data_IF_062152965316
#
_entry.id   IF_062152965316
#
_cell.length_a   1.000
_cell.length_b   1.000
_cell.length_c   1.000
_cell.angle_alpha   90.00
_cell.angle_beta   90.00
_cell.angle_gamma   90.00
#
_symmetry.space_group_name_H-M   'P 1'
#
loop_
_entity.id
_entity.type
_entity.pdbx_description
1 polymer ?
#
# COMPACT_ATOMS: atom_id res chain seq x y z
N UNK A 1 6.11 37.96 0.41
CA UNK A 1 5.03 38.77 0.30
C UNK A 1 3.75 37.80 0.52
N UNK A 2 2.88 37.39 1.39
CA UNK A 2 1.49 36.53 1.07
C UNK A 2 0.47 37.41 0.64
N UNK A 3 0.26 36.27 -0.39
CA UNK A 3 -0.34 37.10 -1.87
C UNK A 3 -2.18 37.09 -1.35
N UNK A 4 -2.67 36.81 -0.45
CA UNK A 4 -4.07 36.91 0.51
C UNK A 4 -3.57 38.07 1.58
N UNK A 5 -2.69 38.10 2.63
CA UNK A 5 -2.75 39.36 3.69
C UNK A 5 -2.10 40.38 3.16
N UNK A 6 -1.43 40.57 2.03
CA UNK A 6 -0.20 41.27 1.94
C UNK A 6 0.98 41.72 2.64
N UNK A 7 1.32 40.61 3.32
CA UNK A 7 2.25 40.82 4.79
C UNK A 7 3.57 40.25 3.91
N UNK A 8 4.34 40.85 4.95
CA UNK A 8 5.74 40.06 4.63
C UNK A 8 5.64 38.33 5.38
N UNK A 9 6.28 37.81 4.94
CA UNK A 9 6.58 36.25 5.73
C UNK A 9 7.88 36.50 6.80
N UNK A 10 6.90 35.96 8.23
CA UNK A 10 7.74 36.20 9.57
C UNK A 10 9.34 35.39 8.73
N UNK A 11 10.35 36.22 9.21
CA UNK A 11 11.89 36.10 8.75
C UNK A 11 12.18 34.56 9.18
N UNK A 12 11.45 33.45 9.95
CA UNK A 12 12.00 32.70 10.70
C UNK A 12 11.23 31.32 9.42
N UNK A 13 10.65 31.89 8.56
CA UNK A 13 10.27 30.93 7.37
C UNK A 13 11.20 30.99 6.42
N UNK A 14 11.57 29.85 6.15
CA UNK A 14 12.26 30.10 4.57
C UNK A 14 11.93 29.27 3.40
N UNK A 15 10.35 29.57 3.18
CA UNK A 15 10.04 29.08 1.62
C UNK A 15 9.97 29.50 0.37
N UNK A 16 10.84 30.85 0.49
CA UNK A 16 11.12 31.39 -0.63
C UNK A 16 12.86 30.90 -1.11
N UNK A 17 13.39 29.90 0.19
CA UNK A 17 14.62 29.10 -0.34
C UNK A 17 14.06 27.76 -0.71
N UNK A 18 13.18 27.48 -1.11
CA UNK A 18 12.26 25.93 -1.14
C UNK A 18 13.32 25.32 -2.05
N UNK A 19 13.33 25.75 -3.35
CA UNK A 19 13.45 25.25 -4.51
C UNK A 19 15.11 24.31 -4.25
N UNK A 20 15.85 25.99 -3.31
CA UNK A 20 17.28 25.19 -3.39
C UNK A 20 17.73 24.64 -1.91
N UNK A 21 16.83 24.84 -1.46
CA UNK A 21 16.72 23.71 0.00
C UNK A 21 16.55 22.12 -0.51
N UNK A 22 15.12 22.15 -1.42
CA UNK A 22 15.17 21.11 -2.06
C UNK A 22 16.06 20.36 -2.31
N UNK A 23 16.77 21.09 -3.80
CA UNK A 23 17.87 20.41 -4.54
C UNK A 23 19.18 19.86 -3.77
N UNK A 24 19.61 20.94 -2.76
CA UNK A 24 20.44 20.29 -1.62
C UNK A 24 19.68 18.86 -0.82
N UNK A 25 18.84 19.08 -0.48
CA UNK A 25 18.43 17.58 -0.01
C UNK A 25 18.37 16.16 -0.77
N UNK A 26 18.04 16.75 -2.36
CA UNK A 26 17.91 15.69 -3.14
C UNK A 26 19.38 15.10 -3.51
N UNK A 27 19.95 15.82 -3.25
CA UNK A 27 21.49 15.98 -3.63
C UNK A 27 22.19 14.86 -2.17
N UNK A 28 22.12 15.53 -1.61
CA UNK A 28 22.74 14.60 -0.26
C UNK A 28 21.86 13.24 0.15
N UNK A 29 20.79 12.79 -0.48
CA UNK A 29 19.58 11.74 -0.20
C UNK A 29 20.39 10.76 -1.75
N UNK A 30 20.41 11.03 -2.62
CA UNK A 30 21.49 10.70 -3.81
C UNK A 30 22.53 10.41 -3.32
N UNK A 31 23.93 11.18 -2.57
CA UNK A 31 24.75 10.49 -2.42
C UNK A 31 25.00 10.15 -1.06
N UNK A 32 24.37 9.68 -0.03
CA UNK A 32 23.97 8.64 1.30
C UNK A 32 23.65 7.39 0.23
N UNK A 33 23.46 6.79 -0.96
CA UNK A 33 22.98 5.69 -1.13
C UNK A 33 24.63 5.09 -1.51
N UNK A 34 23.78 3.15 -1.48
CA UNK A 34 23.25 2.61 -0.98
C UNK A 34 22.25 2.89 0.16
N UNK A 35 23.57 2.82 1.36
CA UNK A 35 23.07 2.54 3.07
C UNK A 35 21.75 4.01 3.56
N UNK A 36 21.92 4.92 2.56
CA UNK A 36 21.02 5.89 3.17
C UNK A 36 19.41 6.21 2.36
N UNK A 37 19.29 4.91 1.25
CA UNK A 37 17.97 5.31 0.82
C UNK A 37 16.76 4.71 1.82
N UNK A 38 16.80 4.40 2.85
CA UNK A 38 16.03 3.88 3.62
C UNK A 38 16.24 5.64 5.34
N UNK A 39 17.54 5.84 4.96
CA UNK A 39 17.38 6.56 5.62
C UNK A 39 15.96 7.87 5.72
N UNK A 40 15.49 8.50 6.98
CA UNK A 40 14.48 9.91 6.89
C UNK A 40 15.00 10.76 6.44
N UNK A 41 14.98 11.54 5.32
CA UNK A 41 15.62 12.93 4.73
C UNK A 41 14.78 13.95 5.84
N UNK A 42 16.01 14.37 6.25
CA UNK A 42 15.86 15.32 7.46
C UNK A 42 15.15 16.72 6.90
N UNK A 43 14.03 17.24 7.70
CA UNK A 43 13.44 18.77 7.93
C UNK A 43 14.00 19.98 7.84
N UNK A 44 15.06 20.20 6.19
CA UNK A 44 15.43 21.47 6.86
C UNK A 44 14.26 22.78 6.24
N UNK A 45 13.32 22.77 5.26
CA UNK A 45 12.08 23.28 5.23
C UNK A 45 11.32 23.64 6.60
N UNK A 46 11.32 24.75 6.83
CA UNK A 46 10.71 25.60 7.73
C UNK A 46 8.81 26.45 6.94
N UNK A 47 8.07 25.21 7.10
CA UNK A 47 7.16 25.64 7.28
C UNK A 47 6.13 26.43 8.07
N UNK A 48 5.32 27.44 7.61
CA UNK A 48 3.83 27.47 8.60
C UNK A 48 3.31 26.53 9.31
N UNK A 49 3.43 25.16 8.67
CA UNK A 49 2.64 23.87 9.61
C UNK A 49 3.86 23.59 10.94
N UNK A 50 5.21 23.49 10.75
CA UNK A 50 6.11 23.41 11.59
C UNK A 50 6.02 23.67 12.90
N UNK A 51 5.55 25.34 12.63
CA UNK A 51 5.19 26.33 13.75
C UNK A 51 4.15 26.22 14.60
N UNK A 52 3.12 25.28 14.07
CA UNK A 52 2.11 24.71 14.92
C UNK A 52 1.16 25.83 15.22
N UNK A 53 0.83 27.06 14.23
CA UNK A 53 0.29 28.35 14.53
C UNK A 53 -0.94 28.19 13.11
N UNK A 54 -1.97 27.55 13.37
CA UNK A 54 -2.83 28.16 12.08
C UNK A 54 -3.30 29.52 12.20
N UNK A 55 -2.49 30.27 11.69
CA UNK A 55 -2.37 32.07 11.66
C UNK A 55 -3.98 32.21 11.49
N UNK A 56 -5.08 32.97 12.48
CA UNK A 56 -5.68 33.25 12.70
C UNK A 56 -5.51 34.60 12.00
N UNK A 57 -5.65 35.51 10.71
CA UNK A 57 -5.91 37.23 10.70
C UNK A 57 -7.30 37.18 10.95
N UNK A 58 -7.70 37.97 11.88
CA UNK A 58 -8.56 38.63 12.27
C UNK A 58 -10.19 37.26 12.33
N UNK A 59 -9.54 36.54 13.18
CA UNK A 59 -10.44 35.08 13.45
C UNK A 59 -10.52 34.12 12.88
N UNK A 60 -10.11 34.40 11.24
CA UNK A 60 -10.35 33.26 10.41
C UNK A 60 -8.89 32.58 9.75
N UNK A 61 -8.54 31.36 9.48
CA UNK A 61 -7.95 30.55 9.22
C UNK A 61 -7.50 30.96 8.21
N UNK A 62 -5.96 30.89 8.08
CA UNK A 62 -5.15 32.29 6.84
C UNK A 62 -5.17 31.51 5.65
N UNK A 63 -5.44 29.83 5.27
CA UNK A 63 -4.86 29.41 3.99
C UNK A 63 -6.22 28.17 3.86
N UNK A 64 -6.94 28.80 2.91
CA UNK A 64 -7.63 27.43 2.80
C UNK A 64 -7.69 27.44 1.54
N UNK A 65 -7.12 26.54 0.40
CA UNK A 65 -6.70 26.36 -0.92
C UNK A 65 -7.97 26.13 -1.87
N UNK A 66 -9.07 25.44 -0.99
CA UNK A 66 -10.07 26.07 -1.86
C UNK A 66 -10.55 27.71 -2.34
N UNK A 67 -10.72 28.39 -0.94
CA UNK A 67 -10.46 29.70 -1.37
C UNK A 67 -9.81 30.40 -2.64
N UNK A 68 -8.33 30.26 -2.61
CA UNK A 68 -7.36 30.87 -3.24
C UNK A 68 -7.55 30.10 -4.84
N UNK A 69 -8.18 29.05 -4.86
CA UNK A 69 -8.27 28.42 -5.98
C UNK A 69 -9.56 28.96 -6.50
N UNK A 70 -10.42 28.85 -5.70
CA UNK A 70 -11.80 29.87 -6.13
C UNK A 70 -12.12 31.41 -6.49
N UNK A 71 -10.66 32.08 -6.42
CA UNK A 71 -10.36 33.33 -6.28
C UNK A 71 -9.88 33.62 -7.09
N UNK A 72 -8.65 32.73 -7.71
CA UNK A 72 -8.01 32.52 -8.97
C UNK A 72 -8.88 32.33 -10.25
N UNK A 73 -10.15 31.09 -9.96
CA UNK A 73 -10.68 30.69 -10.92
C UNK A 73 -11.96 32.03 -10.96
N UNK A 74 -12.49 32.78 -10.45
CA UNK A 74 -12.58 33.90 -10.47
C UNK A 74 -12.05 35.32 -11.49
N UNK A 75 -11.13 35.43 -11.25
CA UNK A 75 -9.92 36.36 -11.88
C UNK A 75 -9.67 35.85 -13.06
N UNK A 76 -9.51 34.83 -13.25
CA UNK A 76 -9.96 33.88 -14.89
C UNK A 76 -10.83 34.13 -15.65
N UNK A 77 -11.69 34.39 -14.95
CA UNK A 77 -13.71 34.84 -16.04
C UNK A 77 -13.57 35.94 -15.67
N UNK A 78 -12.50 36.86 -15.11
CA UNK A 78 -12.78 38.41 -15.30
C UNK A 78 -11.71 38.90 -15.65
N UNK A 79 -10.79 38.52 -15.69
CA UNK A 79 -9.68 39.07 -16.45
C UNK A 79 -8.76 37.98 -17.65
N UNK A 80 -9.16 38.46 -18.98
CA UNK A 80 -8.53 38.10 -20.35
C UNK A 80 -7.02 37.48 -20.67
N UNK A 81 -5.91 37.83 -19.86
CA UNK A 81 -4.42 37.91 -19.66
C UNK A 81 -4.06 37.02 -19.05
N UNK A 82 -4.93 36.11 -17.65
CA UNK A 82 -4.16 34.98 -17.17
C UNK A 82 -4.73 33.56 -18.05
N UNK A 83 -3.58 33.17 -18.59
CA UNK A 83 -3.44 32.04 -19.50
C UNK A 83 -4.15 30.89 -18.67
N UNK A 84 -5.30 30.38 -19.10
CA UNK A 84 -5.65 29.04 -18.20
C UNK A 84 -4.58 27.74 -18.08
N UNK A 85 -4.08 27.90 -19.43
CA UNK A 85 -2.98 26.94 -19.38
C UNK A 85 -1.99 26.90 -18.67
N UNK A 86 -1.26 28.10 -18.27
CA UNK A 86 -0.29 28.44 -17.19
C UNK A 86 -0.66 27.76 -16.14
N UNK A 87 -2.10 28.33 -15.26
CA UNK A 87 -2.32 28.13 -14.10
C UNK A 87 -2.18 26.33 -13.88
N UNK A 88 -2.89 25.83 -14.71
CA UNK A 88 -3.40 24.47 -14.59
C UNK A 88 -2.09 23.86 -14.75
N UNK A 89 -0.73 23.89 -15.31
CA UNK A 89 0.49 23.74 -15.19
C UNK A 89 0.84 23.39 -14.22
N UNK A 90 0.73 24.14 -13.13
CA UNK A 90 1.21 23.71 -12.16
C UNK A 90 0.27 23.39 -10.43
N UNK A 91 0.98 22.73 -9.82
CA UNK A 91 0.07 22.18 -8.46
C UNK A 91 -0.67 24.23 -7.90
N UNK A 92 -1.22 24.10 -7.22
CA UNK A 92 -2.26 24.98 -7.14
C UNK A 92 -1.78 25.13 -5.26
N UNK A 93 -0.73 24.11 -4.90
CA UNK A 93 -0.52 23.80 -3.41
C UNK A 93 0.71 22.97 -3.13
N UNK A 94 1.16 22.74 -2.37
CA UNK A 94 2.71 22.15 -1.81
C UNK A 94 2.46 20.78 -2.34
N UNK A 95 1.32 20.38 -2.07
CA UNK A 95 1.24 18.97 -3.00
C UNK A 95 0.32 19.05 -3.63
N UNK A 96 -0.05 17.53 -4.79
CA UNK A 96 -1.25 17.73 -5.50
C UNK A 96 -2.76 17.37 -4.58
N UNK A 97 -3.40 18.00 -4.96
CA UNK A 97 -4.53 18.04 -4.33
C UNK A 97 -5.33 16.32 -4.81
N UNK A 98 -5.40 16.03 -6.12
CA UNK A 98 -5.56 15.43 -6.56
C UNK A 98 -5.55 14.12 -5.87
N UNK A 99 -3.85 13.66 -5.08
CA UNK A 99 -3.51 12.68 -4.44
C UNK A 99 -2.98 12.63 -2.73
N UNK A 100 -3.84 13.82 -2.41
CA UNK A 100 -3.39 14.64 -1.43
C UNK A 100 -4.28 15.48 -0.41
N UNK A 101 -4.94 14.98 0.82
CA UNK A 101 -5.64 15.77 1.58
C UNK A 101 -5.00 16.78 1.98
N UNK A 102 -6.04 18.02 2.46
CA UNK A 102 -5.41 19.10 3.07
C UNK A 102 -4.27 19.36 3.76
N UNK A 103 -3.98 17.97 5.00
CA UNK A 103 -3.16 18.04 5.73
C UNK A 103 -1.86 17.50 5.45
N UNK A 104 -1.35 17.41 4.26
CA UNK A 104 -0.53 16.64 3.65
C UNK A 104 -0.49 14.84 3.64
N UNK A 105 -1.87 14.54 3.91
CA UNK A 105 -1.91 13.05 3.99
C UNK A 105 -1.81 12.33 2.83
N UNK A 106 -1.75 11.03 1.92
CA UNK A 106 -1.79 10.84 1.04
C UNK A 106 -3.51 10.32 1.08
N UNK A 107 -3.88 10.67 -0.33
CA UNK A 107 -5.33 9.77 -0.03
C UNK A 107 -5.02 8.67 -0.27
N UNK A 108 -6.42 7.67 0.32
CA UNK A 108 -5.92 5.89 0.74
C UNK A 108 -6.92 5.62 -0.25
N UNK A 109 -6.61 4.67 -1.03
CA UNK A 109 -7.68 4.11 -1.93
C UNK A 109 -8.48 3.55 -1.23
N UNK A 110 -9.96 3.76 -1.59
CA UNK A 110 -11.07 3.42 -0.86
C UNK A 110 -11.38 2.21 -1.87
N UNK A 111 -12.09 1.45 -1.59
CA UNK A 111 -12.63 -0.16 -2.62
C UNK A 111 -11.34 -1.19 -2.30
N UNK A 112 -10.26 -1.04 -1.53
CA UNK A 112 -9.39 -2.79 -1.70
C UNK A 112 -10.36 -3.97 -1.67
N UNK A 113 -10.84 -3.49 -0.65
CA UNK A 113 -12.24 -4.85 -0.08
C UNK A 113 -13.19 -5.67 -1.38
N UNK A 114 -13.76 -4.13 -1.81
CA UNK A 114 -14.22 -4.05 -3.25
C UNK A 114 -13.89 -4.87 -4.53
N UNK A 115 -12.24 -4.75 -4.76
CA UNK A 115 -11.33 -5.15 -5.70
C UNK A 115 -11.43 -6.87 -5.46
N UNK A 116 -11.14 -7.27 -4.46
CA UNK A 116 -11.33 -8.48 -3.77
C UNK A 116 -12.60 -9.18 -3.98
N UNK A 117 -13.45 -8.47 -3.48
CA UNK A 117 -14.92 -8.89 -3.54
C UNK A 117 -15.70 -9.50 -4.99
N UNK A 118 -14.95 -8.52 -6.01
CA UNK A 118 -15.49 -8.56 -7.28
C UNK A 118 -14.41 -9.88 -7.88
N UNK A 119 -13.75 -10.08 -7.59
CA UNK A 119 -12.56 -10.72 -8.37
C UNK A 119 -12.48 -12.31 -8.02
N UNK A 120 -12.79 -12.59 -6.62
CA UNK A 120 -12.59 -13.75 -5.53
C UNK A 120 -13.33 -14.75 -6.18
N UNK A 121 -13.28 -16.03 -6.23
CA UNK A 121 -14.15 -17.37 -6.24
C UNK A 121 -14.33 -17.78 -4.79
N UNK A 122 -15.31 -18.03 -4.59
CA UNK A 122 -15.42 -18.29 -3.12
C UNK A 122 -16.05 -20.07 -3.07
N UNK A 123 -15.30 -20.42 -2.09
CA UNK A 123 -15.65 -21.93 -1.60
C UNK A 123 -15.59 -21.80 -0.48
N UNK A 124 -17.10 -23.07 0.23
CA UNK A 124 -17.41 -23.88 1.33
C UNK A 124 -16.12 -24.42 1.82
N UNK A 125 -15.96 -23.32 3.64
CA UNK A 125 -14.97 -23.97 4.27
C UNK A 125 -15.06 -25.28 4.73
N UNK A 126 -16.48 -26.20 4.70
CA UNK A 126 -16.82 -27.84 4.66
C UNK A 126 -16.29 -28.12 3.47
N UNK A 127 -15.82 -27.32 1.92
CA UNK A 127 -15.39 -28.20 1.07
C UNK A 127 -13.83 -27.96 0.84
N UNK A 128 -13.31 -27.31 1.77
CA UNK A 128 -11.82 -27.21 1.38
C UNK A 128 -10.82 -27.18 3.08
N UNK A 129 -10.03 -27.86 2.62
CA UNK A 129 -9.34 -28.80 2.47
C UNK A 129 -8.14 -29.15 3.24
N UNK A 130 -7.85 -30.19 2.91
CA UNK A 130 -6.35 -30.85 4.00
C UNK A 130 -5.32 -30.46 3.27
N UNK A 131 -4.51 -29.42 3.60
CA UNK A 131 -3.99 -29.04 2.68
C UNK A 131 -2.13 -29.76 3.28
N UNK A 132 -1.17 -29.83 2.56
CA UNK A 132 -0.25 -30.56 2.85
C UNK A 132 0.73 -29.48 3.70
N UNK A 133 0.59 -27.77 3.71
CA UNK A 133 0.97 -27.10 4.62
C UNK A 133 -0.36 -26.01 4.49
N UNK A 134 0.65 -25.04 5.77
CA UNK A 134 -0.32 -23.71 6.08
C UNK A 134 0.99 -22.71 6.41
N UNK A 135 0.52 -21.40 5.71
CA UNK A 135 1.94 -20.47 6.25
C UNK A 135 1.13 -19.28 6.66
N UNK A 136 1.45 -19.06 8.05
CA UNK A 136 0.48 -18.02 8.62
C UNK A 136 2.21 -16.93 9.46
N UNK A 137 1.61 -15.61 9.09
CA UNK A 137 2.39 -14.23 9.47
C UNK A 137 1.74 -14.20 10.90
N UNK A 138 2.45 -13.64 11.84
CA UNK A 138 1.76 -13.33 12.59
C UNK A 138 1.55 -11.61 13.21
N UNK A 139 2.67 -11.34 12.37
CA UNK A 139 1.99 -9.58 12.32
C UNK A 139 0.84 -9.37 11.54
N UNK A 140 0.64 -10.73 10.40
CA UNK A 140 -0.79 -9.98 9.55
C UNK A 140 -2.02 -10.41 10.45
N UNK A 141 -1.47 -11.50 11.32
CA UNK A 141 -2.77 -11.77 12.06
C UNK A 141 -3.21 -11.40 12.80
N UNK A 142 -1.94 -10.58 13.94
CA UNK A 142 -2.74 -9.42 15.00
C UNK A 142 -3.18 -8.57 14.40
N UNK A 143 -3.36 -7.68 13.49
CA UNK A 143 -4.15 -6.70 12.43
C UNK A 143 -5.57 -7.40 12.32
N UNK A 144 -5.74 -9.09 11.89
CA UNK A 144 -7.20 -9.51 11.84
C UNK A 144 -7.82 -9.61 13.17
N UNK A 145 -6.82 -9.89 14.14
CA UNK A 145 -7.54 -10.24 15.83
C UNK A 145 -7.85 -8.58 16.60
N UNK A 146 -9.13 -9.34 17.29
CA UNK A 146 -10.07 -8.48 18.23
C UNK A 146 -8.88 -8.62 19.70
N UNK A 147 -8.63 -8.03 19.95
CA UNK A 147 -7.42 -7.73 21.11
C UNK A 147 -9.18 -7.48 22.80
N UNK A 148 -8.60 -8.69 23.48
CA UNK A 148 -9.37 -7.87 24.38
C UNK A 148 -9.67 -7.04 25.34
N UNK A 149 -10.59 -6.46 25.81
CA UNK A 149 -10.43 -5.53 26.39
C UNK A 149 -10.15 -5.21 27.65
N UNK A 150 -9.80 -6.46 28.34
CA UNK A 150 -9.16 -6.78 29.77
C UNK A 150 -8.50 -8.10 29.73
N UNK A 151 -7.56 -8.28 30.31
CA UNK A 151 -7.10 -9.69 30.40
C UNK A 151 -5.33 -9.49 30.79
N UNK A 152 -4.32 -10.03 30.37
CA UNK A 152 -2.63 -9.99 30.12
C UNK A 152 -2.83 -10.51 29.19
N UNK A 153 -1.49 -10.65 28.08
CA UNK A 153 -0.82 -10.79 27.27
C UNK A 153 -0.74 -12.41 27.00
N UNK A 154 -0.22 -13.21 28.05
CA UNK A 154 -0.71 -14.51 28.36
C UNK A 154 -1.84 -14.88 27.80
N UNK A 155 -2.76 -13.99 28.77
CA UNK A 155 -4.62 -14.84 28.51
C UNK A 155 -5.16 -14.27 27.08
N UNK A 156 -4.76 -13.07 26.28
CA UNK A 156 -4.86 -13.11 25.01
C UNK A 156 -4.36 -14.09 24.28
N UNK A 157 -3.17 -14.76 24.14
CA UNK A 157 -1.94 -15.28 23.58
C UNK A 157 -2.94 -17.04 23.85
N UNK A 158 -3.64 -17.32 24.84
CA UNK A 158 -4.26 -18.72 25.00
C UNK A 158 -5.52 -18.43 24.87
N UNK A 159 -6.22 -17.83 24.60
CA UNK A 159 -7.72 -17.75 24.58
C UNK A 159 -7.90 -17.58 23.05
N UNK A 160 -6.38 -17.25 21.90
CA UNK A 160 -6.86 -17.53 20.77
C UNK A 160 -6.17 -18.71 19.66
N UNK A 161 -5.70 -19.59 20.92
CA UNK A 161 -5.40 -21.01 20.79
C UNK A 161 -6.53 -22.12 20.49
N UNK A 162 -7.70 -21.35 21.72
CA UNK A 162 -9.25 -22.23 22.09
C UNK A 162 -10.07 -22.07 21.62
N UNK A 163 -10.20 -20.33 20.58
CA UNK A 163 -11.20 -20.08 20.45
C UNK A 163 -11.82 -19.38 18.67
N UNK A 164 -12.77 -19.43 18.22
CA UNK A 164 -12.87 -19.14 16.96
C UNK A 164 -13.58 -17.53 16.88
N UNK A 165 -12.55 -16.78 16.82
CA UNK A 165 -13.13 -15.13 17.04
C UNK A 165 -13.67 -14.71 15.60
N UNK A 166 -14.92 -14.30 15.94
CA UNK A 166 -15.43 -13.31 14.90
C UNK A 166 -15.31 -11.90 14.82
N UNK A 167 -15.01 -10.51 14.38
CA UNK A 167 -16.22 -9.92 14.10
C UNK A 167 -15.57 -8.71 13.41
N UNK A 168 -16.74 -8.56 13.13
CA UNK A 168 -16.29 -6.67 12.23
C UNK A 168 -16.14 -5.55 13.13
N UNK A 169 -15.79 -4.29 12.13
CA UNK A 169 -15.32 -3.22 12.24
C UNK A 169 -14.72 -2.51 13.53
N UNK A 170 -13.75 -1.98 13.54
CA UNK A 170 -13.63 -0.17 13.48
C UNK A 170 -12.13 -0.11 12.55
N UNK A 171 -12.85 1.52 11.89
CA UNK A 171 -12.11 1.97 11.27
C UNK A 171 -10.51 2.66 11.66
N UNK A 172 -10.27 2.62 10.52
CA UNK A 172 -8.62 3.28 10.58
C UNK A 172 -9.00 4.83 10.75
N UNK A 173 -8.70 5.58 11.88
CA UNK A 173 -8.39 6.88 12.29
C UNK A 173 -6.83 6.87 12.76
N UNK A 174 -6.71 8.33 12.31
CA UNK A 174 -5.66 8.88 12.36
C UNK A 174 -4.28 8.50 13.38
N UNK A 175 -2.60 8.79 12.81
CA UNK A 175 -1.90 8.62 13.45
C UNK A 175 -1.42 9.38 14.57
N UNK A 176 -2.22 8.59 16.14
CA UNK A 176 -1.34 8.97 17.15
C UNK A 176 -0.28 8.39 17.82
N UNK A 177 0.71 9.17 18.08
CA UNK A 177 2.26 8.80 18.69
C UNK A 177 1.43 8.10 19.93
N UNK A 178 1.27 6.47 19.86
CA UNK A 178 1.56 5.63 20.84
C UNK A 178 2.51 5.50 21.70
N UNK A 179 2.80 5.24 23.21
CA UNK A 179 4.00 5.23 23.80
C UNK A 179 4.57 3.90 23.65
N UNK A 180 5.78 3.43 23.92
CA UNK A 180 6.39 2.06 24.22
C UNK A 180 5.56 1.56 24.98
N UNK A 181 5.93 0.55 25.53
CA UNK A 181 4.96 -0.45 26.21
C UNK A 181 5.95 -1.28 26.32
N UNK A 182 6.50 -1.89 27.94
CA UNK A 182 7.42 -3.14 27.94
C UNK A 182 6.20 -4.24 28.16
N UNK A 183 6.06 -5.08 27.10
CA UNK A 183 5.38 -5.89 26.95
C UNK A 183 5.85 -7.34 27.52
N UNK A 184 5.21 -7.76 28.78
CA UNK A 184 5.57 -9.81 28.67
C UNK A 184 4.21 -10.22 29.11
N UNK A 185 4.14 -11.08 29.45
CA UNK A 185 3.30 -12.42 29.45
C UNK A 185 2.44 -11.69 30.31
N UNK A 186 2.49 -10.96 31.55
CA UNK A 186 1.86 -10.88 32.51
C UNK A 186 1.53 -9.42 32.73
N UNK A 187 2.11 -8.53 31.83
CA UNK A 187 1.21 -7.43 31.15
C UNK A 187 -0.17 -7.56 31.21
N UNK A 188 -0.95 -5.90 31.48
CA UNK A 188 -2.36 -5.71 31.17
C UNK A 188 -2.33 -5.33 29.67
N UNK A 189 -2.66 -6.15 28.62
CA UNK A 189 -3.40 -6.23 27.60
C UNK A 189 -3.72 -4.74 27.42
N UNK A 190 -2.28 -3.84 26.81
CA UNK A 190 -2.70 -2.34 26.04
C UNK A 190 -3.54 -2.59 25.25
N UNK A 191 -4.32 -1.10 24.77
CA UNK A 191 -5.16 -0.80 23.66
C UNK A 191 -4.72 -1.05 22.19
N UNK A 192 -5.23 -2.07 21.45
CA UNK A 192 -5.17 -2.37 20.08
C UNK A 192 -4.29 -0.81 19.71
N UNK A 193 -4.89 0.20 19.58
CA UNK A 193 -4.22 1.31 18.79
C UNK A 193 -2.59 1.47 19.56
N UNK A 194 -2.28 1.16 20.90
CA UNK A 194 -1.25 1.43 21.59
C UNK A 194 -0.53 0.48 20.97
N UNK A 195 -0.82 -0.68 20.66
CA UNK A 195 0.01 -1.68 20.20
C UNK A 195 -0.02 -1.51 18.43
N UNK A 196 -0.61 -1.73 17.74
CA UNK A 196 -0.71 -1.44 16.24
C UNK A 196 0.02 -0.25 15.90
N UNK A 197 -0.10 0.72 16.81
CA UNK A 197 0.65 1.87 16.21
C UNK A 197 1.91 2.40 16.42
N UNK A 198 2.34 1.54 17.11
CA UNK A 198 3.25 1.28 17.88
C UNK A 198 4.32 0.44 17.48
N UNK A 199 5.04 0.21 16.38
CA UNK A 199 6.13 -0.67 15.49
C UNK A 199 6.67 -1.17 16.88
N UNK A 200 6.95 -0.71 17.57
CA UNK A 200 8.47 -1.90 18.82
C UNK A 200 6.87 -2.67 19.85
N UNK A 201 5.94 -2.07 20.28
CA UNK A 201 4.84 -2.48 20.84
C UNK A 201 4.80 -4.16 19.55
N UNK A 202 4.27 -3.66 18.56
CA UNK A 202 4.16 -4.68 17.47
C UNK A 202 4.79 -5.58 17.39
N UNK A 203 6.19 -5.61 17.07
CA UNK A 203 7.05 -6.64 17.30
C UNK A 203 7.71 -7.06 18.54
N UNK A 204 7.60 -6.51 19.40
CA UNK A 204 7.28 -7.34 21.15
C UNK A 204 5.98 -8.30 21.38
N UNK A 205 5.16 -7.66 20.84
CA UNK A 205 3.83 -8.68 20.80
C UNK A 205 4.07 -9.98 19.93
N UNK A 206 4.35 -9.63 18.93
CA UNK A 206 4.43 -10.44 17.57
C UNK A 206 5.80 -11.59 18.09
N UNK A 207 6.60 -11.37 18.97
CA UNK A 207 7.70 -12.37 19.60
C UNK A 207 7.36 -13.01 20.48
N UNK A 208 6.15 -12.44 21.53
CA UNK A 208 5.85 -13.11 22.49
C UNK A 208 5.30 -13.95 22.04
N UNK A 209 4.15 -13.81 20.97
CA UNK A 209 3.19 -14.61 20.34
C UNK A 209 3.73 -15.55 19.52
N UNK A 210 4.97 -15.27 18.94
CA UNK A 210 5.48 -16.65 18.14
C UNK A 210 5.86 -17.72 19.24
N UNK A 211 6.25 -17.36 20.32
CA UNK A 211 7.28 -18.02 21.27
C UNK A 211 6.30 -19.20 22.10
N UNK A 212 4.83 -18.22 22.48
CA UNK A 212 4.00 -18.75 23.28
C UNK A 212 3.51 -20.25 22.25
N UNK A 213 2.80 -19.91 21.21
CA UNK A 213 2.96 -20.57 20.17
C UNK A 213 3.74 -21.97 19.98
N UNK A 214 4.89 -21.76 19.51
CA UNK A 214 6.20 -22.37 19.27
C UNK A 214 6.55 -23.32 20.41
N UNK A 215 5.73 -23.28 21.76
CA UNK A 215 6.10 -23.40 23.01
C UNK A 215 4.98 -24.41 23.48
N UNK A 216 4.38 -24.74 22.55
CA UNK A 216 2.92 -25.49 23.20
C UNK A 216 3.12 -26.90 22.40
N UNK A 217 3.81 -27.88 22.64
CA UNK A 217 3.91 -28.97 22.12
C UNK A 217 2.91 -30.07 21.86
N UNK A 218 1.81 -29.94 22.80
CA UNK A 218 0.38 -30.60 22.67
C UNK A 218 -0.15 -29.83 21.52
N UNK A 219 -0.52 -28.52 21.76
CA UNK A 219 -0.99 -27.61 20.21
C UNK A 219 -0.91 -28.33 19.23
N UNK A 220 1.08 -27.96 19.02
CA UNK A 220 1.43 -28.34 18.16
C UNK A 220 1.40 -29.80 17.46
N UNK A 221 1.33 -30.92 17.97
CA UNK A 221 1.42 -31.95 17.76
C UNK A 221 0.09 -32.06 17.15
N UNK A 222 -0.75 -31.77 17.55
CA UNK A 222 -2.40 -31.79 17.44
C UNK A 222 -2.67 -31.24 16.04
N UNK A 223 -2.31 -30.11 16.18
CA UNK A 223 -2.58 -29.22 15.09
C UNK A 223 -1.91 -29.42 13.20
N UNK A 224 -1.07 -30.06 13.66
CA UNK A 224 0.36 -30.53 12.62
C UNK A 224 0.21 -32.09 12.51
N UNK A 225 -0.55 -32.31 13.02
CA UNK A 225 -0.58 -34.16 12.76
C UNK A 225 -0.58 -34.26 10.94
N UNK A 226 -1.36 -33.69 10.51
CA UNK A 226 -2.23 -33.84 9.03
C UNK A 226 -0.92 -32.70 7.72
N UNK A 227 -0.66 -31.88 7.87
CA UNK A 227 0.20 -31.18 7.56
C UNK A 227 1.00 -30.18 8.03
N UNK A 228 1.86 -29.63 7.35
CA UNK A 228 3.08 -28.54 7.65
C UNK A 228 2.82 -27.15 7.99
N UNK A 229 2.77 -26.96 9.31
CA UNK A 229 2.12 -25.19 9.50
C UNK A 229 3.87 -24.90 9.57
N UNK A 230 3.97 -23.48 8.87
CA UNK A 230 5.14 -22.52 8.66
C UNK A 230 4.55 -21.25 9.00
N UNK A 231 5.69 -21.13 10.25
CA UNK A 231 4.84 -19.36 11.12
C UNK A 231 6.08 -18.50 10.89
N UNK A 232 5.78 -17.10 10.39
CA UNK A 232 6.78 -15.89 10.05
C UNK A 232 6.26 -15.35 11.05
N UNK A 233 7.25 -14.51 11.23
CA UNK A 233 6.34 -13.25 12.54
C UNK A 233 7.62 -11.94 11.62
N UNK A 234 8.18 -11.38 13.21
CA UNK A 234 9.48 -10.13 12.82
C UNK A 234 10.99 -10.94 12.03
N UNK A 235 11.30 -12.21 12.49
CA UNK A 235 12.10 -12.77 12.23
C UNK A 235 12.42 -13.22 10.76
N UNK A 236 13.48 -13.21 10.01
CA UNK A 236 13.53 -13.29 8.56
C UNK A 236 13.41 -14.71 8.78
N UNK A 237 13.82 -15.57 9.04
CA UNK A 237 13.55 -17.05 8.88
C UNK A 237 12.14 -17.78 9.33
N UNK A 238 11.47 -18.14 8.46
CA UNK A 238 10.39 -18.64 9.43
C UNK A 238 10.46 -20.65 9.95
N UNK A 239 10.05 -20.32 11.12
CA UNK A 239 10.12 -21.70 11.32
C UNK A 239 8.93 -22.83 11.02
N UNK A 240 8.99 -23.60 10.27
CA UNK A 240 8.40 -24.87 10.51
C UNK A 240 8.00 -25.67 11.11
N UNK A 241 6.84 -26.28 11.56
CA UNK A 241 6.09 -27.40 12.41
C UNK A 241 5.51 -28.60 11.22
N UNK A 242 6.03 -29.76 11.77
CA UNK A 242 5.21 -30.79 11.58
C UNK A 242 5.21 -32.06 12.57
N UNK A 243 3.97 -32.61 13.10
CA UNK A 243 4.37 -33.27 13.92
C UNK A 243 4.62 -33.11 15.21
N UNK A 244 4.81 -31.76 15.54
CA UNK A 244 5.26 -31.25 16.56
C UNK A 244 6.62 -31.08 16.67
N UNK A 245 7.33 -31.74 15.51
CA UNK A 245 8.63 -31.23 15.21
C UNK A 245 8.95 -29.74 14.72
N UNK A 246 9.76 -29.21 15.16
CA UNK A 246 10.14 -28.05 14.53
C UNK A 246 11.45 -27.83 13.96
N UNK A 247 11.61 -27.13 13.03
CA UNK A 247 12.79 -26.45 11.85
C UNK A 247 12.71 -25.67 11.26
N UNK A 248 14.07 -24.81 11.24
CA UNK A 248 13.91 -23.41 10.26
C UNK A 248 14.07 -23.80 8.96
N UNK A 249 13.60 -22.78 8.41
CA UNK A 249 13.40 -23.09 6.69
C UNK A 249 13.96 -21.59 6.22
N UNK A 250 15.54 -22.18 6.64
CA UNK A 250 16.78 -21.07 5.75
C UNK A 250 16.08 -20.88 4.12
N UNK A 251 15.81 -21.76 3.56
CA UNK A 251 15.28 -21.53 2.20
C UNK A 251 14.23 -20.64 2.06
N UNK A 252 13.26 -20.76 2.90
CA UNK A 252 12.32 -19.99 2.89
C UNK A 252 12.38 -17.89 3.85
N UNK A 253 13.87 -17.66 3.88
CA UNK A 253 14.15 -16.74 4.44
C UNK A 253 13.79 -15.62 3.18
N UNK A 254 12.88 -14.69 3.85
CA UNK A 254 12.76 -13.65 3.37
C UNK A 254 13.16 -11.94 4.37
N UNK A 255 13.77 -10.89 3.17
CA UNK A 255 14.15 -9.80 3.42
C UNK A 255 12.97 -9.11 3.07
N UNK A 256 11.34 -9.23 2.90
CA UNK A 256 10.55 -8.44 2.83
C UNK A 256 9.83 -8.03 4.49
N UNK A 257 9.71 -6.73 4.64
CA UNK A 257 9.09 -5.97 6.13
C UNK A 257 8.21 -5.91 6.21
N UNK A 258 7.33 -6.18 5.11
CA UNK A 258 5.80 -6.38 4.87
C UNK A 258 4.78 -8.35 4.97
N UNK A 259 4.57 -8.24 5.40
CA UNK A 259 3.89 -9.62 6.31
C UNK A 259 3.31 -9.97 4.68
N UNK A 260 2.37 -9.34 3.71
CA UNK A 260 2.21 -9.52 2.36
C UNK A 260 2.91 -10.02 1.50
N UNK A 261 4.21 -9.44 1.27
CA UNK A 261 5.47 -10.28 0.61
C UNK A 261 5.65 -11.41 0.81
N UNK A 262 6.09 -11.34 2.61
CA UNK A 262 6.25 -12.80 3.33
C UNK A 262 5.47 -13.65 2.87
N UNK A 263 4.01 -13.83 3.17
CA UNK A 263 3.43 -14.85 2.96
C UNK A 263 3.15 -14.73 1.47
N UNK A 264 3.38 -14.04 0.33
CA UNK A 264 3.05 -14.13 -1.04
C UNK A 264 4.50 -15.38 -1.75
N UNK A 265 5.29 -15.00 -1.25
CA UNK A 265 6.50 -15.25 -1.23
C UNK A 265 6.44 -17.01 -0.48
N UNK A 266 6.23 -17.44 0.10
CA UNK A 266 6.24 -18.50 1.18
C UNK A 266 5.61 -19.50 0.34
N UNK A 267 4.41 -19.09 0.33
CA UNK A 267 3.39 -19.86 -0.22
C UNK A 267 4.15 -20.34 -2.09
N UNK A 268 4.39 -18.98 -2.59
CA UNK A 268 4.82 -19.33 -4.02
C UNK A 268 6.01 -20.51 -3.62
N UNK A 269 6.93 -20.42 -2.58
CA UNK A 269 8.44 -21.15 -2.34
C UNK A 269 8.09 -22.71 -1.76
N UNK A 270 6.54 -22.75 -1.29
CA UNK A 270 6.54 -24.08 -0.44
C UNK A 270 5.80 -24.95 -2.06
N UNK A 271 5.54 -24.68 -3.38
CA UNK A 271 5.01 -25.47 -3.94
C UNK A 271 6.02 -26.28 -4.45
N UNK A 272 5.96 -27.27 -4.33
CA UNK A 272 6.57 -28.76 -4.50
C UNK A 272 6.17 -29.63 -5.48
N UNK A 273 4.91 -29.96 -5.68
CA UNK A 273 3.97 -30.51 -6.61
C UNK A 273 2.66 -30.10 -7.44
N UNK A 274 2.41 -30.77 -8.46
CA UNK A 274 1.11 -30.47 -9.31
C UNK A 274 -0.01 -30.57 -8.21
N UNK A 275 -0.26 -31.73 -7.16
CA UNK A 275 -1.29 -31.68 -6.40
C UNK A 275 -0.70 -31.45 -4.81
N UNK A 276 -0.17 -30.64 -4.84
CA UNK A 276 0.03 -29.73 -3.10
C UNK A 276 -1.14 -29.16 -3.12
N UNK A 277 -1.65 -28.89 -1.86
CA UNK A 277 -2.57 -28.02 -1.55
C UNK A 277 -2.15 -27.07 -0.72
N UNK A 278 -1.57 -25.68 -0.82
CA UNK A 278 -1.19 -24.88 0.35
C UNK A 278 -2.42 -23.55 0.35
N UNK A 279 -2.54 -23.33 1.84
CA UNK A 279 -3.55 -22.79 1.96
C UNK A 279 -2.84 -21.45 2.99
N UNK A 280 -2.61 -20.48 2.40
CA UNK A 280 -1.97 -18.97 2.78
C UNK A 280 -3.30 -18.47 4.01
N UNK A 281 -3.14 -18.17 5.39
CA UNK A 281 -3.58 -17.74 6.43
C UNK A 281 -3.65 -16.20 6.08
N UNK A 282 -4.78 -15.56 5.40
CA UNK A 282 -4.82 -14.22 4.96
C UNK A 282 -5.87 -13.46 4.49
N UNK A 283 -6.29 -12.39 5.51
CA UNK A 283 -7.35 -11.91 4.72
C UNK A 283 -6.93 -10.31 3.84
N UNK A 284 -6.17 -9.73 4.47
CA UNK A 284 -5.90 -8.62 3.46
C UNK A 284 -5.77 -9.07 1.52
N UNK A 285 -6.27 -7.60 0.85
CA UNK A 285 -6.27 -7.89 -0.65
C UNK A 285 -4.96 -7.90 -1.39
N UNK A 286 -3.96 -7.00 -0.73
CA UNK A 286 -2.89 -7.10 -0.92
C UNK A 286 -1.54 -8.52 -1.02
N UNK A 287 -2.35 -9.26 -0.03
CA UNK A 287 -1.97 -10.87 -0.64
C UNK A 287 -2.55 -11.71 -1.86
N UNK A 288 -4.15 -11.05 -1.50
CA UNK A 288 -4.91 -11.86 -2.48
C UNK A 288 -4.15 -11.52 -4.19
N UNK A 289 -3.94 -10.10 -4.35
CA UNK A 289 -3.45 -9.68 -5.35
C UNK A 289 -1.85 -10.98 -5.41
N UNK A 290 -1.33 -10.36 -4.82
CA UNK A 290 0.25 -11.51 -4.80
C UNK A 290 -0.25 -12.27 -5.54
N UNK A 291 -0.73 -13.17 -4.45
CA UNK A 291 -1.01 -14.66 -4.97
C UNK A 291 -1.59 -14.83 -6.48
N UNK A 292 -2.41 -14.23 -6.43
CA UNK A 292 -2.90 -14.12 -8.28
C UNK A 292 -1.83 -14.09 -9.03
N UNK A 293 -0.44 -13.01 -8.81
CA UNK A 293 0.50 -12.87 -10.06
C UNK A 293 1.27 -13.30 -9.93
N UNK A 294 1.71 -14.33 -8.68
CA UNK A 294 2.57 -15.09 -9.09
C UNK A 294 2.00 -16.34 -9.24
N UNK A 295 0.50 -16.63 -8.86
CA UNK A 295 -0.01 -17.56 -9.73
C UNK A 295 0.57 -17.64 -11.11
N UNK A 296 -0.27 -16.77 -11.92
CA UNK A 296 0.19 -16.45 -13.51
C UNK A 296 1.74 -16.58 -13.84
N UNK A 297 2.24 -15.76 -13.18
CA UNK A 297 3.81 -15.16 -13.47
C UNK A 297 4.88 -16.38 -13.04
N UNK A 298 4.44 -17.47 -12.48
CA UNK A 298 5.38 -18.66 -11.71
C UNK A 298 4.70 -20.14 -12.80
N UNK A 299 3.41 -19.82 -13.27
CA UNK A 299 3.35 -20.96 -13.90
C UNK A 299 2.90 -22.03 -13.17
N UNK A 300 1.98 -21.57 -11.85
CA UNK A 300 1.83 -22.31 -10.84
C UNK A 300 1.01 -23.23 -11.08
N UNK A 301 0.81 -25.12 -10.84
CA UNK A 301 -0.27 -25.68 -10.98
C UNK A 301 -0.28 -25.95 -9.81
N UNK A 302 -0.58 -26.01 -8.51
CA UNK A 302 -1.02 -26.46 -7.54
C UNK A 302 -2.09 -25.96 -7.10
N UNK A 303 -2.82 -25.77 -6.04
CA UNK A 303 -3.78 -25.59 -5.58
C UNK A 303 -3.64 -25.07 -4.21
N UNK A 304 -3.52 -23.62 -4.19
CA UNK A 304 -3.67 -22.02 -3.35
C UNK A 304 -5.03 -22.04 -2.95
N UNK A 305 -5.17 -21.82 -1.53
CA UNK A 305 -5.90 -21.13 -1.15
C UNK A 305 -5.66 -20.03 -0.26
N UNK A 306 -6.59 -19.49 -0.37
CA UNK A 306 -6.45 -18.16 0.88
C UNK A 306 -7.58 -18.42 1.50
N UNK A 307 -7.37 -18.49 3.47
CA UNK A 307 -8.43 -18.01 4.41
C UNK A 307 -8.42 -17.21 4.90
N UNK A 308 -9.53 -16.23 5.38
CA UNK A 308 -8.92 -15.49 6.34
C UNK A 308 -8.95 -15.94 7.74
N UNK A 309 -8.43 -15.15 8.15
CA UNK A 309 -8.17 -15.52 9.87
C UNK A 309 -9.00 -15.55 11.04
N UNK A 310 -10.36 -14.46 10.10
CA UNK A 310 -12.23 -14.53 11.18
C UNK A 310 -12.73 -15.53 10.63
N UNK A 311 -13.33 -16.16 11.35
CA UNK A 311 -14.15 -17.36 11.43
C UNK A 311 -15.47 -16.59 10.81
N UNK A 312 -16.02 -17.84 9.85
CA UNK A 312 -16.99 -17.53 9.13
C UNK A 312 -17.00 -17.11 7.97
N UNK A 313 -15.76 -16.11 8.00
CA UNK A 313 -15.09 -16.18 5.87
C UNK A 313 -15.01 -16.76 4.97
N UNK A 314 -15.65 -16.97 3.90
CA UNK A 314 -15.02 -18.12 2.93
C UNK A 314 -13.84 -18.18 2.86
N UNK A 315 -13.06 -19.53 2.11
CA UNK A 315 -12.17 -19.71 1.63
C UNK A 315 -12.14 -19.28 0.32
N UNK A 316 -10.96 -18.64 -0.02
CA UNK A 316 -10.66 -18.40 -1.40
C UNK A 316 -9.33 -19.50 -2.60
N UNK A 317 -9.93 -19.74 -3.72
CA UNK A 317 -9.10 -20.53 -4.80
C UNK A 317 -8.98 -19.76 -5.58
N UNK A 318 -7.42 -19.51 -5.04
CA UNK A 318 -6.42 -18.62 -6.13
C UNK A 318 -6.80 -19.05 -7.49
N UNK A 319 -6.48 -20.74 -7.99
CA UNK A 319 -6.15 -21.31 -9.37
C UNK A 319 -7.50 -21.05 -9.76
N UNK A 320 -8.89 -21.04 -9.27
CA UNK A 320 -9.88 -21.03 -9.71
C UNK A 320 -10.27 -19.85 -10.34
N UNK A 321 -9.60 -18.95 -8.87
CA UNK A 321 -10.07 -17.07 -9.39
C UNK A 321 -9.06 -16.98 -10.72
N UNK A 322 -7.81 -16.98 -10.52
CA UNK A 322 -6.76 -17.05 -11.91
C UNK A 322 -7.58 -17.14 -12.97
N UNK A 323 -7.79 -18.61 -13.19
CA UNK A 323 -8.37 -18.98 -14.55
C UNK A 323 -10.09 -18.23 -14.92
N UNK A 324 -10.89 -17.97 -13.97
CA UNK A 324 -11.94 -16.91 -14.31
C UNK A 324 -11.77 -15.69 -14.66
N UNK A 325 -10.23 -15.07 -14.40
CA UNK A 325 -9.90 -13.70 -15.16
C UNK A 325 -8.18 -13.78 -15.43
N UNK A 326 -8.28 -14.68 -16.14
CA UNK A 326 -6.43 -14.97 -16.72
C UNK A 326 -6.41 -13.80 -17.66
N UNK A 327 -7.37 -13.03 -18.44
CA UNK A 327 -7.07 -12.16 -19.32
C UNK A 327 -6.66 -10.77 -18.51
N UNK A 328 -7.14 -10.45 -16.93
CA UNK A 328 -6.86 -9.29 -16.15
C UNK A 328 -5.88 -9.58 -15.34
N UNK A 329 -5.40 -11.05 -14.38
CA UNK A 329 -4.57 -10.89 -14.12
C UNK A 329 -2.50 -10.13 -14.03
N UNK A 330 -2.57 -10.92 -15.40
CA UNK A 330 -1.38 -10.02 -15.83
C UNK A 330 -0.81 -8.52 -15.17
N UNK A 331 -1.96 -7.98 -15.45
CA UNK A 331 -1.59 -6.41 -15.47
C UNK A 331 -2.59 -6.15 -13.75
N UNK A 332 -3.13 -6.91 -13.02
CA UNK A 332 -3.81 -6.76 -12.02
C UNK A 332 -2.83 -5.95 -10.58
N UNK A 333 -1.73 -6.69 -10.68
CA UNK A 333 -0.75 -6.16 -9.91
C UNK A 333 -0.84 -4.60 -10.26
N UNK A 334 -0.17 -4.03 -11.06
CA UNK A 334 -0.10 -2.82 -11.58
C UNK A 334 -1.31 -1.61 -11.41
N UNK A 335 -2.65 -2.66 -11.85
CA UNK A 335 -4.04 -1.52 -11.61
C UNK A 335 -3.74 -1.09 -10.04
N UNK A 336 -3.66 -2.38 -9.32
CA UNK A 336 -3.48 -2.06 -8.10
C UNK A 336 -2.71 -1.03 -7.40
N UNK A 337 -1.46 -1.29 -8.17
CA UNK A 337 -0.55 -0.17 -7.42
C UNK A 337 -1.13 1.34 -8.39
N UNK A 338 -1.41 1.59 -9.61
CA UNK A 338 -1.64 2.56 -10.12
C UNK A 338 -2.35 3.21 -9.09
N UNK A 339 -3.75 2.55 -8.83
CA UNK A 339 -5.21 3.28 -8.50
C UNK A 339 -5.18 3.26 -6.73
N UNK A 340 -4.32 2.85 -6.35
CA UNK A 340 -3.60 3.46 -4.97
C UNK A 340 -3.30 1.98 -4.24
N UNK A 341 -2.37 1.51 -3.92
CA UNK A 341 -2.09 0.98 -2.70
C UNK A 341 -1.29 1.23 -1.34
N UNK A 342 -1.06 0.75 -0.42
CA UNK A 342 -0.47 1.39 0.65
C UNK A 342 1.17 2.31 0.48
N UNK A 343 1.76 1.88 -0.07
CA UNK A 343 2.74 3.16 -0.74
C UNK A 343 2.07 4.00 -1.44
N UNK A 344 1.57 4.03 -2.56
CA UNK A 344 1.13 4.85 -3.39
C UNK A 344 -0.69 5.40 -3.37
N UNK A 345 -0.19 7.06 -4.00
CA UNK A 345 -1.44 7.77 -3.87
C UNK A 345 -2.15 7.26 -4.69
N UNK A 346 -3.42 7.59 -4.12
CA UNK A 346 -5.17 7.04 -4.90
C UNK A 346 -4.94 8.41 -5.59
N UNK A 347 -5.82 8.81 -6.86
CA UNK A 347 -5.97 9.55 -7.70
C UNK A 347 -7.76 9.62 -7.32
N UNK A 348 -7.99 10.86 -7.01
CA UNK A 348 -9.23 11.32 -6.58
C UNK A 348 -10.39 11.17 -7.64
N UNK A 349 -11.61 10.78 -7.28
CA UNK A 349 -12.45 9.84 -8.06
C UNK A 349 -12.28 8.93 -8.72
N UNK A 350 -10.75 7.90 -8.48
CA UNK A 350 -10.78 7.18 -9.26
C UNK A 350 -10.52 5.98 -8.17
N UNK A 351 -11.54 5.35 -8.22
CA UNK A 351 -11.46 3.84 -7.45
C UNK A 351 -11.01 2.61 -7.97
N UNK A 352 -10.86 1.29 -7.32
CA UNK A 352 -10.73 0.41 -7.52
C UNK A 352 -11.30 -0.74 -8.61
N UNK A 353 -12.78 0.02 -8.93
CA UNK A 353 -13.96 -0.50 -9.84
C UNK A 353 -13.85 0.32 -10.96
N UNK A 354 -13.26 1.63 -11.22
CA UNK A 354 -13.06 2.50 -12.11
C UNK A 354 -11.56 1.45 -12.95
N UNK A 355 -10.82 1.31 -12.21
CA UNK A 355 -9.44 0.99 -12.97
C UNK A 355 -9.36 -0.50 -13.40
N UNK A 356 -10.53 -1.24 -13.24
CA UNK A 356 -10.95 -3.11 -13.30
C UNK A 356 -11.92 -2.95 -14.53
N UNK A 357 -12.68 -1.73 -14.17
CA UNK A 357 -13.41 -1.21 -15.76
C UNK A 357 -12.53 -1.18 -16.59
N UNK A 358 -11.56 -0.36 -16.99
CA UNK A 358 -10.58 0.00 -17.99
C UNK A 358 -9.42 -0.72 -18.19
N UNK A 359 -8.97 -1.37 -17.08
CA UNK A 359 -8.38 -2.97 -17.57
C UNK A 359 -9.17 -4.03 -18.22
N UNK A 360 -10.20 -4.13 -17.73
CA UNK A 360 -11.35 -4.90 -18.96
C UNK A 360 -11.78 -4.39 -20.24
N UNK A 361 -11.54 -3.36 -20.59
CA UNK A 361 -11.68 -2.62 -22.43
C UNK A 361 -10.38 -3.10 -22.55
N UNK A 362 -9.22 -3.08 -22.41
CA UNK A 362 -7.61 -4.09 -22.72
C UNK A 362 -6.75 -3.08 -22.78
N UNK A 363 -7.64 -1.61 -21.71
CA UNK A 363 -6.13 -0.69 -21.23
C UNK A 363 -4.66 -1.51 -20.42
N UNK A 364 -3.72 -1.89 -21.04
CA UNK A 364 -2.59 -2.75 -20.57
C UNK A 364 -1.95 -2.01 -19.81
N UNK A 365 -1.31 -2.82 -18.91
CA UNK A 365 -0.08 -1.81 -17.78
C UNK A 365 0.66 -3.36 -17.17
N UNK A 366 1.19 -3.53 -18.12
CA UNK A 366 2.18 -4.84 -18.38
C UNK A 366 3.88 -4.61 -18.24
N UNK A 367 3.37 -3.12 -18.49
CA UNK A 367 5.16 -2.54 -18.24
C UNK A 367 5.40 -2.00 -16.87
N UNK A 368 4.15 -1.53 -16.24
CA UNK A 368 4.48 -1.15 -14.87
C UNK A 368 4.31 -2.06 -14.24
N UNK A 369 5.46 -2.59 -13.24
CA UNK A 369 5.82 -3.43 -12.08
C UNK A 369 7.45 -4.30 -13.15
N UNK A 370 7.41 -4.04 -14.77
CA UNK A 370 8.51 -4.76 -15.00
C UNK A 370 9.75 -3.84 -14.94
N UNK A 371 10.54 -4.10 -14.10
CA UNK A 371 11.97 -3.28 -13.54
C UNK A 371 13.05 -3.12 -14.52
N UNK A 372 12.43 -3.76 -15.94
CA UNK A 372 13.53 -4.18 -16.82
C UNK A 372 13.01 -2.82 -18.01
N UNK A 373 11.72 -2.32 -17.85
CA UNK A 373 11.12 -1.59 -18.56
C UNK A 373 11.85 -0.41 -19.05
N UNK A 374 11.60 0.39 -19.79
CA UNK A 374 11.95 1.96 -19.68
C UNK A 374 10.86 2.84 -19.06
N UNK A 375 11.23 3.11 -18.27
CA UNK A 375 10.64 4.42 -17.40
C UNK A 375 9.82 5.46 -18.42
N UNK A 376 9.92 5.85 -19.67
CA UNK A 376 9.44 6.66 -20.20
C UNK A 376 8.28 5.87 -21.05
N UNK A 377 8.37 4.38 -21.47
CA UNK A 377 7.41 3.59 -22.07
C UNK A 377 6.16 3.38 -20.80
N UNK A 378 6.98 3.02 -20.11
CA UNK A 378 6.18 2.76 -18.70
C UNK A 378 4.81 4.10 -17.85
N UNK A 379 5.32 5.33 -18.55
CA UNK A 379 4.59 6.68 -17.88
C UNK A 379 3.68 6.86 -19.12
N UNK A 380 4.16 6.05 -20.04
CA UNK A 380 2.80 6.48 -21.66
C UNK A 380 2.08 5.93 -21.12
N UNK A 381 2.45 4.52 -20.65
CA UNK A 381 1.35 3.06 -20.49
C UNK A 381 0.51 3.78 -19.59
N UNK A 382 1.17 3.83 -18.42
CA UNK A 382 0.34 4.64 -17.09
C UNK A 382 -0.62 5.58 -17.24
N UNK A 383 0.04 6.42 -18.14
CA UNK A 383 -1.15 7.75 -18.74
C UNK A 383 -1.99 7.45 -19.70
N UNK A 384 -2.16 6.60 -20.61
CA UNK A 384 -3.01 6.06 -21.47
C UNK A 384 -4.43 5.50 -20.61
N UNK A 385 -3.49 4.61 -19.20
CA UNK A 385 -5.09 4.03 -18.60
C UNK A 385 -4.97 4.92 -17.82
N UNK A 386 -4.62 5.72 -17.23
CA UNK A 386 -4.76 7.08 -15.87
C UNK A 386 -6.18 7.73 -17.19
N UNK A 387 -5.87 8.16 -18.19
CA UNK A 387 -6.38 9.13 -19.07
C UNK A 387 -8.00 8.25 -19.45
N UNK A 388 -7.81 7.66 -19.63
CA UNK A 388 -9.00 6.32 -19.88
C UNK A 388 -10.08 6.07 -18.42
N UNK A 389 -9.32 6.07 -17.57
CA UNK A 389 -9.48 6.30 -16.00
C UNK A 389 -10.86 7.66 -15.74
N UNK A 390 -10.16 8.42 -16.14
CA UNK A 390 -10.94 9.76 -16.24
C UNK A 390 -12.03 9.60 -17.48
N UNK A 391 -11.95 8.84 -18.20
CA UNK A 391 -12.95 9.09 -19.12
C UNK A 391 -13.05 9.79 -20.25
N UNK A 392 -11.48 10.35 -20.67
CA UNK A 392 -11.11 11.22 -21.69
C UNK A 392 -10.29 10.27 -22.61
N UNK A 393 -10.44 10.52 -24.18
CA UNK A 393 -10.34 9.45 -25.19
C UNK A 393 -9.08 9.25 -25.43
N UNK A 394 -7.99 10.40 -24.85
CA UNK A 394 -6.58 10.92 -25.27
C UNK A 394 -5.82 12.28 -24.87
N UNK A 395 -5.12 12.42 -24.61
CA UNK A 395 -4.33 13.57 -23.78
C UNK A 395 -2.59 13.10 -24.25
N UNK A 396 -2.17 14.13 -24.79
CA UNK A 396 -0.74 13.93 -24.71
C UNK A 396 0.27 14.27 -23.61
N UNK A 397 -0.77 15.00 -22.36
CA UNK A 397 -0.22 14.75 -21.59
C UNK A 397 -1.26 14.83 -20.09
N UNK A 398 -0.67 14.22 -18.73
CA UNK A 398 -1.78 14.64 -17.67
C UNK A 398 -2.45 16.39 -17.13
N UNK A 399 -1.45 16.81 -18.01
CA UNK A 399 -2.17 18.40 -17.62
C UNK A 399 -2.63 19.06 -18.69
N UNK A 400 -2.52 18.12 -19.56
CA UNK A 400 -4.02 18.33 -20.85
C UNK A 400 -5.15 17.74 -20.19
N UNK A 401 -5.14 16.64 -19.75
CA UNK A 401 -5.87 15.35 -19.13
C UNK A 401 -6.95 16.32 -18.10
N UNK A 402 -5.89 17.44 -16.85
CA UNK A 402 -6.77 18.14 -15.97
C UNK A 402 -7.34 19.38 -16.80
N UNK A 403 -6.51 19.96 -17.96
CA UNK A 403 -7.77 21.04 -18.56
C UNK A 403 -8.79 20.39 -18.89
N UNK A 404 -9.15 19.14 -19.60
CA UNK A 404 -10.19 19.03 -20.35
C UNK A 404 -10.96 18.46 -19.22
N UNK A 405 -11.01 17.56 -18.34
CA UNK A 405 -11.75 17.03 -17.43
C UNK A 405 -12.41 18.26 -16.62
N UNK A 406 -11.32 19.41 -16.42
CA UNK A 406 -11.48 20.56 -15.35
C UNK A 406 -13.39 21.46 -15.97
N UNK A 407 -12.97 21.15 -17.85
CA UNK A 407 -13.63 22.09 -18.45
C UNK A 407 -15.03 21.67 -18.87
N UNK A 408 -14.77 19.88 -18.61
CA UNK A 408 -16.05 19.27 -18.82
C UNK A 408 -16.81 19.43 -17.79
N UNK A 409 -16.42 19.56 -16.64
CA UNK A 409 -16.89 19.62 -15.16
C UNK A 409 -17.66 21.10 -15.11
N UNK A 410 -16.47 22.20 -15.28
CA UNK A 410 -17.31 23.74 -14.96
C UNK A 410 -18.46 23.88 -16.00
N UNK A 411 -18.42 23.50 -17.24
CA UNK A 411 -19.58 23.35 -18.02
C UNK A 411 -21.14 22.72 -17.76
N UNK A 412 -20.95 21.89 -16.53
CA UNK A 412 -21.74 21.25 -15.97
C UNK A 412 -22.82 21.81 -14.85
N UNK A 413 -22.00 22.60 -14.09
CA UNK A 413 -21.76 23.26 -12.90
C UNK A 413 -21.93 24.46 -12.90
N UNK A 414 -22.93 25.32 -11.93
CA UNK A 414 -22.97 26.84 -11.82
C UNK A 414 -21.48 27.34 -10.83
N UNK A 415 -21.06 25.97 -10.73
CA UNK A 415 -20.08 26.91 -9.35
C UNK A 415 -18.20 26.39 -9.80
N UNK A 416 -17.77 26.80 -9.49
CA UNK A 416 -15.87 25.84 -9.64
C UNK A 416 -15.77 24.47 -9.42
N UNK A 417 -15.33 23.51 -9.93
CA UNK A 417 -15.11 22.13 -9.30
C UNK A 417 -14.17 21.90 -8.13
N UNK A 418 -14.41 21.47 -7.04
CA UNK A 418 -13.62 21.21 -5.72
C UNK A 418 -12.00 20.66 -6.48
N UNK A 419 -11.11 21.81 -5.84
CA UNK A 419 -9.62 21.62 -6.15
C UNK A 419 -9.50 20.15 -6.20
N UNK A 420 -9.10 19.36 -5.48
CA UNK A 420 -9.18 17.99 -5.21
C UNK A 420 -9.89 17.14 -6.62
N UNK A 421 -10.52 17.69 -7.57
CA UNK A 421 -11.15 17.23 -8.41
C UNK A 421 -10.20 17.70 -9.83
N UNK A 422 -9.33 18.05 -9.62
CA UNK A 422 -8.12 18.42 -10.38
C UNK A 422 -7.60 17.10 -11.04
N UNK A 423 -7.07 16.60 -12.27
CA UNK A 423 -6.35 15.64 -12.20
C UNK A 423 -5.09 16.14 -11.57
N UNK A 424 -3.65 15.31 -11.40
CA UNK A 424 -1.88 15.55 -11.02
C UNK A 424 -1.74 16.55 -12.35
N UNK A 425 -0.95 17.05 -12.39
CA UNK A 425 0.18 17.73 -13.30
C UNK A 425 0.89 16.21 -13.51
N UNK A 426 1.53 16.35 -14.82
CA UNK A 426 2.40 15.58 -15.29
C UNK A 426 3.61 15.19 -14.67
N UNK A 427 3.91 16.06 -14.23
CA UNK A 427 5.15 15.32 -13.12
C UNK A 427 4.74 15.39 -11.96
N UNK A 428 3.52 15.52 -11.21
CA UNK A 428 3.21 14.80 -10.36
C UNK A 428 2.35 13.56 -10.45
N UNK A 429 1.81 13.25 -11.66
CA UNK A 429 1.67 11.89 -12.00
C UNK A 429 2.90 10.84 -12.49
N UNK A 430 3.78 11.65 -13.00
CA UNK A 430 5.16 10.80 -13.30
C UNK A 430 5.85 10.51 -11.69
N UNK A 431 5.45 11.37 -10.83
CA UNK A 431 6.22 10.67 -9.85
C UNK A 431 5.11 9.19 -8.71
N UNK A 432 4.25 9.33 -8.72
CA UNK A 432 3.62 8.96 -8.50
C UNK A 432 3.74 7.41 -9.04
N UNK A 433 3.64 7.31 -10.62
CA UNK A 433 4.15 6.04 -11.90
C UNK A 433 5.64 5.46 -11.23
N UNK A 434 6.55 6.41 -10.57
CA UNK A 434 7.78 6.19 -10.51
C UNK A 434 7.66 5.22 -9.23
N UNK A 435 6.85 5.50 -8.49
CA UNK A 435 6.67 4.87 -6.52
C UNK A 435 5.62 4.02 -7.22
N UNK A 436 4.84 3.70 -7.78
CA UNK A 436 3.62 2.27 -8.12
C UNK A 436 4.84 1.59 -8.81
N UNK A 437 5.62 1.68 -9.94
CA UNK A 437 6.97 0.71 -10.71
C UNK A 437 7.36 0.77 -9.84
N UNK A 438 8.14 1.21 -8.90
CA UNK A 438 9.15 0.84 -7.95
C UNK A 438 9.10 -0.29 -6.75
N UNK A 439 8.30 0.34 -6.19
CA UNK A 439 7.57 -0.26 -5.07
C UNK A 439 7.31 -1.59 -5.68
N UNK A 440 6.38 -1.41 -6.24
CA UNK A 440 5.64 -2.92 -6.67
C UNK A 440 6.62 -3.61 -7.72
N UNK A 441 7.54 -3.31 -8.42
CA UNK A 441 8.49 -3.74 -8.95
C UNK A 441 9.66 -5.05 -8.02
N UNK A 442 9.85 -3.74 -7.18
CA UNK A 442 10.99 -4.70 -5.94
C UNK A 442 10.07 -5.47 -5.24
N UNK A 443 8.86 -5.95 -5.07
CA UNK A 443 8.08 -6.69 -4.62
C UNK A 443 8.29 -8.26 -5.28
N UNK A 444 8.06 -8.23 -7.15
CA UNK A 444 8.22 -8.94 -7.78
C UNK A 444 9.81 -9.75 -7.68
N UNK A 445 10.83 -8.79 -7.59
CA UNK A 445 12.13 -9.22 -7.59
C UNK A 445 12.48 -9.88 -6.49
N UNK A 446 12.07 -9.17 -5.41
CA UNK A 446 12.19 -9.80 -4.12
C UNK A 446 11.96 -11.28 -3.77
N UNK A 447 11.02 -11.62 -4.45
CA UNK A 447 10.06 -12.80 -4.23
C UNK A 447 10.63 -13.93 -5.60
N UNK A 448 11.30 -12.99 -6.90
CA UNK A 448 11.18 -14.39 -7.72
C UNK A 448 13.13 -14.97 -7.61
N UNK A 449 13.87 -13.85 -7.15
CA UNK A 449 15.06 -14.33 -7.40
C UNK A 449 15.63 -15.92 -6.49
N UNK A 450 15.03 -16.61 -6.89
CA UNK A 450 16.55 -17.97 -7.09
C UNK A 450 16.94 -18.31 -8.30
N UNK A 451 17.62 -17.56 -9.18
CA UNK A 451 18.77 -18.38 -9.88
C UNK A 451 20.23 -18.83 -9.37
N UNK A 452 20.38 -20.09 -9.36
CA UNK A 452 22.09 -20.27 -8.72
C UNK A 452 23.13 -20.03 -9.72
N UNK A 453 24.09 -18.87 -9.58
CA UNK A 453 25.47 -18.85 -9.53
C UNK A 453 25.47 -17.72 -9.14
N UNK A 454 27.20 -17.41 -8.65
CA UNK A 454 28.23 -16.66 -8.35
C UNK A 454 27.88 -15.21 -9.15
N UNK A 455 27.99 -14.15 -8.86
CA UNK A 455 28.05 -12.85 -9.41
C UNK A 455 27.54 -11.98 -8.23
N UNK A 456 28.78 -10.76 -8.05
CA UNK A 456 28.45 -9.75 -6.93
C UNK A 456 27.13 -8.75 -7.89
N UNK A 457 25.97 -8.92 -7.88
CA UNK A 457 25.09 -7.70 -8.25
C UNK A 457 25.65 -6.08 -7.87
N UNK A 458 26.91 -5.64 -8.77
CA UNK A 458 26.77 -3.86 -9.46
C UNK A 458 25.65 -3.19 -9.47
N UNK A 459 24.91 -2.56 -8.81
CA UNK A 459 24.05 -1.49 -9.17
C UNK A 459 24.76 -0.74 -10.50
N UNK A 460 24.16 -0.79 -11.65
CA UNK A 460 24.51 -0.32 -13.00
C UNK A 460 23.44 0.86 -13.17
N UNK A 461 23.90 2.27 -12.75
CA UNK A 461 23.55 3.32 -13.79
C UNK A 461 24.13 3.71 -15.37
N UNK A 462 24.25 3.49 -15.83
CA UNK A 462 24.79 3.44 -17.21
C UNK A 462 24.23 5.76 -17.87
N UNK A 463 25.19 6.40 -17.52
CA UNK A 463 25.63 6.85 -18.53
C UNK A 463 24.28 8.40 -18.31
#
# INVERSE_FOLDING_TARGET
MNVVSDKVANPEVNIDKLVDLGMTMMTEFETSWPEGFHTTILKSVITFEEKKKRLKVDGHDVMDPEAIYNQVIGLLVRQWDLYLQSVFATELTAYPPSMFDPDGTMHIATGKTTLKKNLQVKISQRNALNPIAIVVDISALLWTLLLPVQGTVKTFITTFKYHDYSIKSSTRKSRTTARVCKLTLQTPLPSRDAILKNYINKVQLNKLFCQEILTDDTFLKVVTDSHVLTITGKESIPTQVHKGQKSLRMDLASKFEEADGIIAQQVVAIETSLDACVLAFAGDTNVFVLLLFFYGTSSLQSTIYMQSPVYGHCCRDIKVTYIKHNAIVPDLLAVHAISGCDPIAASYGIGKATALTVASKGYRLDLLVDVVAKVTHVTEQAKEFMVACYGVKKCSFMTECRQHVWTQKTGKISSAPKLCSLQPTTEAFHENVLRAHLSSGNLVRGSGQRTPSNGSCTFWLGN
#
